data_IF_164324201427
#
_entry.id   IF_164324201427
#
_cell.length_a   1.000
_cell.length_b   1.000
_cell.length_c   1.000
_cell.angle_alpha   90.00
_cell.angle_beta   90.00
_cell.angle_gamma   90.00
#
_symmetry.space_group_name_H-M   'P 1'
#
loop_
_entity.id
_entity.type
_entity.pdbx_description
1 polymer ?
#
# COMPACT_ATOMS: atom_id res chain seq x y z
N UNK A 1 -29.50 -34.84 50.41
CA UNK A 1 -28.57 -33.65 50.95
C UNK A 1 -27.62 -34.21 49.57
N UNK A 2 -27.55 -35.63 49.25
CA UNK A 2 -25.80 -35.69 48.27
C UNK A 2 -26.35 -35.65 46.86
N UNK A 3 -27.43 -35.24 46.10
CA UNK A 3 -27.70 -35.51 44.69
C UNK A 3 -27.31 -33.36 44.72
N UNK A 4 -27.51 -32.85 45.61
CA UNK A 4 -27.45 -31.06 45.28
C UNK A 4 -25.67 -31.28 45.10
N UNK A 5 -25.04 -31.78 46.22
CA UNK A 5 -23.46 -31.43 46.18
C UNK A 5 -22.79 -31.87 45.13
N UNK A 6 -23.56 -33.44 44.19
CA UNK A 6 -22.92 -33.96 42.58
C UNK A 6 -23.49 -32.89 42.09
N UNK A 7 -24.29 -32.34 41.67
CA UNK A 7 -24.82 -31.62 40.37
C UNK A 7 -23.98 -30.44 40.64
N UNK A 8 -23.93 -30.31 41.70
CA UNK A 8 -22.70 -28.77 41.68
C UNK A 8 -21.08 -29.19 41.62
N UNK A 9 -21.37 -30.13 41.73
CA UNK A 9 -19.82 -30.24 41.48
C UNK A 9 -19.56 -30.37 40.07
N UNK A 10 -20.17 -31.19 39.27
CA UNK A 10 -20.56 -31.90 38.09
C UNK A 10 -20.83 -29.93 37.54
N UNK A 11 -21.51 -29.26 37.56
CA UNK A 11 -21.42 -28.01 37.04
C UNK A 11 -20.31 -27.25 37.33
N UNK A 12 -19.73 -27.06 38.45
CA UNK A 12 -18.24 -26.41 38.49
C UNK A 12 -17.05 -27.21 37.36
N UNK A 13 -17.61 -28.24 37.28
CA UNK A 13 -16.49 -28.92 36.34
C UNK A 13 -16.45 -28.69 34.81
N UNK A 14 -17.91 -28.30 34.58
CA UNK A 14 -18.55 -27.85 33.20
C UNK A 14 -17.90 -26.61 32.64
N UNK A 15 -17.95 -25.54 33.81
CA UNK A 15 -17.97 -24.21 33.30
C UNK A 15 -16.33 -24.23 33.70
N UNK A 16 -15.33 -24.81 33.87
CA UNK A 16 -14.42 -24.38 34.22
C UNK A 16 -13.54 -25.12 33.03
N UNK A 17 -14.47 -26.15 32.53
CA UNK A 17 -13.87 -26.24 31.29
C UNK A 17 -14.47 -25.49 30.15
N UNK A 18 -15.64 -24.66 29.99
CA UNK A 18 -15.81 -23.66 29.21
C UNK A 18 -15.11 -22.29 29.28
N UNK A 19 -14.34 -21.81 30.44
CA UNK A 19 -14.03 -20.65 31.14
C UNK A 19 -12.63 -21.09 30.01
N UNK A 20 -11.85 -22.92 30.53
CA UNK A 20 -10.77 -22.55 29.99
C UNK A 20 -10.63 -22.67 28.02
N UNK A 21 -11.78 -23.64 27.81
CA UNK A 21 -11.38 -23.15 25.93
C UNK A 21 -11.90 -21.79 25.77
N UNK A 22 -12.34 -20.55 26.28
CA UNK A 22 -12.74 -19.87 25.97
C UNK A 22 -11.24 -19.08 25.56
N UNK A 23 -10.59 -18.74 27.23
CA UNK A 23 -9.29 -18.83 27.30
C UNK A 23 -8.17 -19.20 26.41
N UNK A 24 -8.33 -20.35 26.02
CA UNK A 24 -7.49 -20.69 24.73
C UNK A 24 -7.97 -20.27 23.90
N UNK A 25 -9.52 -19.99 23.29
CA UNK A 25 -9.48 -19.08 22.13
C UNK A 25 -9.11 -17.94 21.90
N UNK A 26 -9.21 -17.15 23.04
CA UNK A 26 -8.50 -15.57 22.82
C UNK A 26 -7.19 -15.71 23.15
N UNK A 27 -6.83 -16.57 23.60
CA UNK A 27 -5.06 -16.91 23.45
C UNK A 27 -4.80 -17.34 22.12
N UNK A 28 -5.67 -17.91 21.56
CA UNK A 28 -5.38 -18.20 20.10
C UNK A 28 -5.67 -17.37 18.98
N UNK A 29 -6.50 -16.44 18.72
CA UNK A 29 -6.65 -15.10 17.87
C UNK A 29 -5.49 -14.10 18.10
N UNK A 30 -5.25 -14.04 19.82
CA UNK A 30 -3.53 -12.87 19.96
C UNK A 30 -2.55 -14.11 19.54
N UNK A 31 -1.84 -15.44 19.10
CA UNK A 31 -1.15 -15.91 18.55
C UNK A 31 -1.17 -15.94 17.01
N UNK A 32 -2.43 -15.72 16.39
CA UNK A 32 -2.61 -15.72 15.08
C UNK A 32 -2.18 -14.73 14.32
N UNK A 33 -2.24 -13.60 14.98
CA UNK A 33 -1.59 -12.06 14.47
C UNK A 33 0.33 -12.30 13.88
N UNK A 34 1.27 -12.53 15.12
CA UNK A 34 2.12 -12.63 14.87
C UNK A 34 2.51 -13.74 13.93
N UNK A 35 1.97 -14.88 14.06
CA UNK A 35 2.15 -15.98 13.19
C UNK A 35 1.62 -15.71 11.15
N UNK A 36 0.74 -15.07 11.44
CA UNK A 36 0.44 -14.26 10.38
C UNK A 36 1.42 -13.25 9.89
N UNK A 37 1.98 -12.45 10.82
CA UNK A 37 2.90 -11.42 10.10
C UNK A 37 4.39 -12.13 9.66
N UNK A 38 4.52 -13.15 10.12
CA UNK A 38 6.01 -14.16 9.80
C UNK A 38 5.17 -14.88 8.69
N UNK A 39 4.20 -15.24 8.58
CA UNK A 39 4.03 -16.30 7.09
C UNK A 39 3.94 -15.03 5.94
N UNK A 40 3.45 -13.89 5.82
CA UNK A 40 3.38 -13.11 4.94
C UNK A 40 5.07 -12.53 4.91
N UNK A 41 5.74 -12.28 5.58
CA UNK A 41 7.20 -11.47 5.55
C UNK A 41 8.14 -12.87 4.57
N UNK A 42 7.90 -14.23 5.48
CA UNK A 42 8.57 -15.61 4.44
C UNK A 42 7.92 -15.73 3.22
N UNK A 43 6.54 -15.60 2.56
CA UNK A 43 5.97 -15.92 1.38
C UNK A 43 5.95 -14.87 0.30
N UNK A 44 6.21 -13.16 0.97
CA UNK A 44 6.06 -12.16 0.34
C UNK A 44 4.74 -11.75 -0.27
N UNK A 45 3.95 -12.22 0.07
CA UNK A 45 2.57 -12.81 -0.43
C UNK A 45 1.64 -11.27 0.05
N UNK A 46 2.33 -10.24 1.12
CA UNK A 46 1.26 -9.12 0.99
C UNK A 46 1.47 -8.06 0.15
N UNK A 47 2.40 -7.95 -0.60
CA UNK A 47 2.56 -6.89 -2.00
C UNK A 47 2.73 -5.52 -1.43
N UNK A 48 3.39 -5.25 -0.44
CA UNK A 48 3.42 -3.70 0.43
C UNK A 48 4.65 -3.82 -0.13
N UNK A 49 5.38 -2.67 -0.79
CA UNK A 49 5.98 -2.17 -0.44
C UNK A 49 6.68 -1.88 0.45
N UNK A 50 7.97 -1.91 0.90
CA UNK A 50 8.68 -1.72 2.51
C UNK A 50 8.33 -0.13 2.64
N UNK A 51 8.42 0.78 3.47
CA UNK A 51 8.40 2.10 3.49
C UNK A 51 9.60 2.81 2.62
N UNK A 52 9.84 3.91 3.03
CA UNK A 52 10.96 5.03 2.32
C UNK A 52 12.06 4.67 2.59
N UNK A 53 13.08 3.90 1.23
CA UNK A 53 14.27 3.27 1.74
C UNK A 53 15.11 4.60 1.03
N UNK A 54 16.08 4.93 2.51
CA UNK A 54 16.97 5.63 2.01
C UNK A 54 18.09 4.62 1.41
N UNK A 55 18.23 5.51 0.33
CA UNK A 55 19.07 5.17 -0.75
C UNK A 55 20.66 5.82 -0.81
N UNK A 56 21.21 4.53 -0.22
CA UNK A 56 22.71 4.95 -0.17
C UNK A 56 23.46 4.80 -1.49
N UNK A 57 23.48 5.85 -3.14
CA UNK A 57 24.07 5.82 -3.95
C UNK A 57 25.65 5.18 -4.24
N UNK A 58 26.34 5.16 -2.97
CA UNK A 58 27.71 4.11 -2.91
C UNK A 58 27.59 2.72 -3.03
N UNK A 59 26.26 2.18 -2.85
CA UNK A 59 26.55 0.75 -2.69
C UNK A 59 25.81 -0.23 -3.35
N UNK A 60 25.36 0.23 -4.68
CA UNK A 60 24.59 -0.95 -5.27
C UNK A 60 25.27 -0.43 -6.88
N UNK A 61 25.82 -1.74 -7.16
CA UNK A 61 26.01 -2.15 -8.39
C UNK A 61 25.15 -2.14 -9.21
N UNK A 62 25.05 -1.81 -10.37
CA UNK A 62 23.77 -1.72 -11.51
C UNK A 62 24.25 -2.68 -12.34
N UNK A 63 23.54 -3.82 -12.78
CA UNK A 63 23.23 -5.20 -12.99
C UNK A 63 22.92 -4.60 -14.64
N UNK A 64 23.49 -4.31 -15.13
CA UNK A 64 24.03 -4.19 -16.50
C UNK A 64 23.07 -5.63 -17.41
N UNK A 65 23.46 -6.38 -17.41
CA UNK A 65 23.57 -7.46 -17.74
C UNK A 65 22.35 -7.69 -18.38
N UNK A 66 21.25 -7.41 -18.07
CA UNK A 66 19.82 -8.01 -17.39
C UNK A 66 18.76 -6.65 -18.05
N UNK A 67 17.57 -7.08 -18.16
CA UNK A 67 16.45 -5.78 -18.04
C UNK A 67 15.41 -6.49 -17.20
N UNK A 68 15.04 -6.07 -16.70
CA UNK A 68 13.12 -6.02 -16.08
C UNK A 68 12.29 -5.29 -16.69
N UNK A 69 11.12 -5.54 -17.10
CA UNK A 69 9.95 -4.89 -17.82
C UNK A 69 9.31 -4.25 -16.19
N UNK A 70 9.06 -2.87 -16.16
CA UNK A 70 7.88 -2.47 -15.49
C UNK A 70 6.65 -1.76 -16.03
N UNK A 71 6.08 -2.65 -15.94
CA UNK A 71 4.46 -2.44 -16.56
C UNK A 71 3.74 -1.18 -14.90
N UNK A 72 2.93 -0.23 -16.06
CA UNK A 72 2.67 0.93 -15.09
C UNK A 72 0.62 0.59 -15.61
N UNK A 73 0.10 0.31 -14.51
CA UNK A 73 -1.41 0.08 -14.25
C UNK A 73 -2.15 1.21 -13.56
N UNK A 74 -2.99 1.41 -14.19
CA UNK A 74 -3.51 2.91 -13.27
C UNK A 74 -5.33 2.60 -13.18
N UNK A 75 -5.85 2.33 -12.23
CA UNK A 75 -7.16 1.84 -11.47
C UNK A 75 -8.00 3.42 -11.10
N UNK A 76 -9.16 3.49 -11.25
CA UNK A 76 -9.46 4.51 -10.68
C UNK A 76 -10.99 3.66 -9.86
N UNK A 77 -11.25 3.84 -8.54
CA UNK A 77 -12.14 2.53 -7.80
C UNK A 77 -13.61 4.00 -7.81
N UNK A 78 -14.74 2.94 -7.59
CA UNK A 78 -15.86 3.54 -7.51
C UNK A 78 -16.15 4.37 -6.69
N UNK A 79 -16.73 5.57 -7.48
CA UNK A 79 -16.97 6.74 -6.70
C UNK A 79 -15.51 7.99 -7.26
N UNK A 80 -14.95 7.64 -7.45
CA UNK A 80 -13.84 8.24 -8.10
C UNK A 80 -13.83 8.92 -9.42
N UNK A 81 -13.87 10.27 -9.85
CA UNK A 81 -14.41 10.62 -11.35
C UNK A 81 -13.06 11.34 -12.02
N UNK A 82 -11.91 10.84 -11.17
CA UNK A 82 -10.73 11.29 -12.30
C UNK A 82 -9.97 11.15 -12.94
N UNK A 83 -9.29 11.01 -14.04
CA UNK A 83 -8.57 10.69 -15.15
C UNK A 83 -7.23 10.48 -14.67
N UNK A 84 -6.80 8.96 -14.48
CA UNK A 84 -5.87 8.60 -14.07
C UNK A 84 -4.79 8.05 -15.05
N UNK A 85 -3.56 8.52 -15.67
CA UNK A 85 -2.53 7.72 -16.44
C UNK A 85 -1.64 7.46 -16.49
N UNK A 86 -0.19 7.38 -16.84
CA UNK A 86 0.90 6.98 -16.20
C UNK A 86 1.67 7.60 -17.74
N UNK A 87 2.31 8.22 -17.56
CA UNK A 87 3.66 9.10 -19.00
C UNK A 87 3.57 7.80 -20.18
N UNK A 88 4.02 6.49 -19.38
CA UNK A 88 4.53 5.62 -20.30
C UNK A 88 3.92 4.53 -19.61
N UNK A 89 3.19 3.26 -20.39
CA UNK A 89 2.22 1.98 -20.03
C UNK A 89 3.10 1.15 -19.44
N UNK A 90 4.97 0.97 -20.33
CA UNK A 90 6.34 0.26 -19.41
C UNK A 90 7.46 0.79 -19.99
N UNK A 91 8.28 0.27 -19.15
CA UNK A 91 9.36 0.57 -19.06
C UNK A 91 10.43 -0.47 -19.20
N UNK A 92 11.61 -0.69 -19.68
CA UNK A 92 13.00 -1.40 -19.19
C UNK A 92 13.51 -0.93 -18.56
N UNK A 93 13.90 -1.25 -16.93
CA UNK A 93 14.85 -0.76 -16.12
C UNK A 93 16.21 -2.26 -16.21
N UNK A 94 17.52 -1.66 -15.91
CA UNK A 94 18.06 -2.36 -15.63
C UNK A 94 18.61 -2.44 -14.10
N UNK A 95 18.53 -3.64 -13.31
CA UNK A 95 18.61 -3.63 -11.81
C UNK A 95 19.43 -2.80 -11.07
N UNK A 96 19.77 -1.83 -10.20
CA UNK A 96 20.42 -1.27 -9.61
C UNK A 96 20.97 0.35 -10.25
N UNK A 97 19.42 0.53 -11.25
CA UNK A 97 19.75 1.96 -11.43
C UNK A 97 18.35 2.82 -11.24
N UNK A 98 18.66 3.71 -11.35
CA UNK A 98 17.40 4.82 -10.74
C UNK A 98 16.87 5.44 -11.71
N UNK A 99 15.01 5.05 -11.72
CA UNK A 99 14.36 5.60 -12.98
C UNK A 99 13.16 5.94 -12.23
N UNK A 100 13.16 7.23 -13.02
CA UNK A 100 11.64 8.75 -13.10
C UNK A 100 10.53 8.23 -13.79
N UNK A 101 8.99 7.78 -13.63
CA UNK A 101 8.43 8.25 -13.98
C UNK A 101 7.08 9.05 -13.89
N UNK A 102 6.49 9.76 -15.07
CA UNK A 102 5.42 11.15 -14.47
C UNK A 102 4.59 10.11 -14.55
N UNK A 103 3.17 10.13 -13.21
CA UNK A 103 2.13 9.83 -13.45
C UNK A 103 1.07 10.91 -13.45
N UNK A 104 0.01 11.41 -14.46
CA UNK A 104 -0.80 12.13 -14.71
C UNK A 104 -2.43 12.31 -13.71
N UNK A 105 -2.93 13.07 -13.28
CA UNK A 105 -4.06 12.95 -12.88
C UNK A 105 -5.13 14.50 -13.15
N UNK A 106 -5.97 14.35 -13.28
CA UNK A 106 -7.04 15.13 -13.45
C UNK A 106 -8.38 15.00 -13.02
N UNK A 107 -8.96 16.15 -12.26
CA UNK A 107 -10.09 16.49 -12.30
C UNK A 107 -11.27 16.86 -12.85
N UNK A 108 -11.91 16.08 -13.79
CA UNK A 108 -12.72 16.76 -14.69
C UNK A 108 -14.25 16.89 -13.82
N UNK A 109 -14.54 16.96 -12.44
CA UNK A 109 -15.58 17.63 -12.24
C UNK A 109 -15.87 19.33 -11.37
N UNK A 110 -17.30 19.36 -11.31
CA UNK A 110 -17.29 21.12 -10.94
C UNK A 110 -16.69 21.27 -9.58
N UNK A 111 -16.64 20.46 -8.95
CA UNK A 111 -15.93 20.23 -7.91
C UNK A 111 -14.44 20.32 -7.34
N UNK A 112 -14.25 21.11 -6.08
CA UNK A 112 -12.69 20.34 -5.59
C UNK A 112 -12.73 18.75 -5.33
N UNK A 113 -11.80 18.11 -5.47
CA UNK A 113 -12.11 16.71 -4.72
C UNK A 113 -10.90 15.80 -3.99
N UNK A 114 -10.94 15.21 -3.52
CA UNK A 114 -9.54 14.66 -2.56
C UNK A 114 -9.41 13.39 -2.82
N UNK A 115 -8.27 12.98 -3.55
CA UNK A 115 -8.09 11.30 -4.11
C UNK A 115 -6.88 11.16 -3.29
N UNK A 116 -6.62 9.91 -2.72
CA UNK A 116 -5.59 9.00 -2.36
C UNK A 116 -5.00 7.33 -3.60
N UNK A 117 -4.28 7.59 -3.58
CA UNK A 117 -3.54 6.65 -4.50
C UNK A 117 -2.80 5.58 -4.02
N UNK A 118 -3.27 4.11 -4.26
CA UNK A 118 -2.30 2.80 -3.26
C UNK A 118 -1.66 2.17 -4.41
N UNK A 119 -0.51 2.14 -3.99
CA UNK A 119 0.17 1.40 -4.73
C UNK A 119 0.24 -0.36 -4.66
N UNK A 120 0.26 -0.70 -5.42
CA UNK A 120 0.54 -2.84 -5.58
C UNK A 120 1.52 -2.79 -6.45
N UNK A 121 2.33 -4.21 -5.95
CA UNK A 121 3.15 -4.51 -7.08
C UNK A 121 3.26 -6.23 -7.03
N UNK A 122 2.98 -6.34 -8.62
CA UNK A 122 2.71 -8.15 -8.65
C UNK A 122 3.95 -8.57 -9.35
N UNK A 123 4.82 -9.78 -9.23
CA UNK A 123 4.65 -10.65 -8.42
C UNK A 123 4.76 -10.12 -6.95
N UNK A 124 4.43 -10.65 -5.99
CA UNK A 124 4.29 -10.62 -4.39
C UNK A 124 5.79 -10.36 -3.77
N UNK A 125 6.67 -11.02 -4.34
CA UNK A 125 8.07 -11.80 -4.42
C UNK A 125 8.99 -10.07 -4.31
N UNK A 126 8.61 -9.30 -5.64
CA UNK A 126 8.76 -8.01 -6.31
C UNK A 126 8.90 -7.24 -5.49
N UNK A 127 7.48 -7.00 -4.59
CA UNK A 127 7.91 -6.19 -3.41
C UNK A 127 8.49 -5.58 -2.61
N UNK A 128 9.62 -6.34 -2.16
CA UNK A 128 10.64 -6.25 -1.49
C UNK A 128 12.21 -5.94 -2.54
N UNK A 129 12.04 -6.19 -3.89
CA UNK A 129 13.31 -5.33 -4.37
C UNK A 129 12.73 -4.16 -5.11
N UNK A 130 11.53 -3.83 -5.15
CA UNK A 130 11.37 -2.76 -5.56
C UNK A 130 11.31 -1.24 -4.55
N UNK A 131 12.03 -0.59 -4.81
CA UNK A 131 12.17 0.79 -4.01
C UNK A 131 11.77 1.78 -4.29
N UNK A 132 11.02 2.56 -3.64
CA UNK A 132 10.52 4.13 -4.34
C UNK A 132 11.42 4.73 -3.15
N UNK A 133 11.97 5.58 -3.93
CA UNK A 133 12.88 6.89 -3.05
C UNK A 133 11.50 7.74 -2.91
N UNK A 134 10.87 8.34 -4.33
CA UNK A 134 10.48 9.73 -3.86
C UNK A 134 8.53 9.17 -4.67
N UNK A 135 7.79 9.41 -3.98
CA UNK A 135 6.27 8.76 -4.18
C UNK A 135 5.56 9.85 -4.03
N UNK A 136 4.62 10.64 -4.96
CA UNK A 136 3.35 10.90 -4.38
C UNK A 136 2.45 10.39 -3.81
N UNK A 137 1.84 8.54 -3.66
CA UNK A 137 1.12 7.84 -3.26
C UNK A 137 1.07 8.01 -1.43
N UNK A 138 1.74 8.66 -0.95
CA UNK A 138 1.31 8.95 0.55
C UNK A 138 0.62 10.29 0.76
N UNK A 139 0.57 11.23 -0.15
CA UNK A 139 -0.32 12.19 0.65
C UNK A 139 -1.50 12.44 -0.31
N UNK A 140 -2.73 12.90 0.72
CA UNK A 140 -3.72 13.00 0.05
C UNK A 140 -3.81 14.72 -1.03
N UNK A 141 -4.22 14.23 -2.18
CA UNK A 141 -4.23 14.96 -3.35
C UNK A 141 -5.27 15.63 -3.15
N UNK A 142 -5.79 17.04 -3.34
CA UNK A 142 -6.47 17.85 -3.82
C UNK A 142 -6.82 18.56 -5.03
N UNK A 143 -7.48 18.49 -5.48
CA UNK A 143 -7.52 19.00 -7.35
C UNK A 143 -8.56 19.95 -7.28
N UNK A 144 -8.70 20.87 -7.99
CA UNK A 144 -9.85 22.06 -8.04
C UNK A 144 -10.18 21.57 -9.27
N UNK A 145 -11.25 22.28 -9.56
CA UNK A 145 -12.44 21.75 -10.76
C UNK A 145 -11.32 22.41 -11.92
N UNK A 146 -11.37 20.73 -12.81
CA UNK A 146 -10.17 20.53 -14.11
C UNK A 146 -8.85 20.51 -13.95
N UNK A 147 -8.37 21.09 -13.04
CA UNK A 147 -7.05 20.68 -12.18
C UNK A 147 -6.47 19.84 -12.90
N UNK A 148 -5.40 19.40 -13.31
CA UNK A 148 -4.20 18.67 -13.72
C UNK A 148 -2.88 18.52 -12.90
N UNK A 149 -2.76 17.50 -12.32
CA UNK A 149 -1.21 17.29 -11.62
C UNK A 149 -0.06 16.31 -12.16
N UNK A 150 1.06 16.65 -11.97
CA UNK A 150 2.02 15.76 -12.47
C UNK A 150 2.46 15.14 -11.10
N UNK A 151 2.77 13.99 -10.77
CA UNK A 151 2.87 13.36 -10.07
C UNK A 151 4.43 12.34 -10.49
N UNK A 152 5.63 12.17 -10.00
CA UNK A 152 7.07 11.99 -10.22
C UNK A 152 6.77 10.37 -9.50
N UNK A 153 6.71 9.54 -9.91
CA UNK A 153 7.34 8.20 -9.45
C UNK A 153 8.94 7.91 -9.42
N UNK A 154 9.51 8.16 -8.26
CA UNK A 154 11.04 7.74 -8.76
C UNK A 154 11.37 6.65 -7.90
N UNK A 155 11.93 5.42 -8.56
CA UNK A 155 12.29 3.83 -7.92
C UNK A 155 13.50 3.43 -8.12
N UNK A 156 14.11 2.49 -7.74
CA UNK A 156 15.13 1.53 -8.25
C UNK A 156 14.52 0.03 -8.08
N UNK A 157 14.76 -0.72 -8.61
CA UNK A 157 15.03 -2.01 -8.92
C UNK A 157 15.61 -2.81 -7.88
N UNK A 158 16.07 -3.82 -7.39
CA UNK A 158 17.22 -4.05 -6.24
C UNK A 158 18.25 -4.95 -7.19
N UNK A 159 19.24 -5.13 -7.64
CA UNK A 159 19.96 -5.96 -8.23
C UNK A 159 20.21 -7.18 -7.25
N UNK A 160 19.82 -7.73 -5.86
CA UNK A 160 19.14 -9.21 -5.96
C UNK A 160 18.28 -9.50 -5.82
N UNK A 161 17.10 -9.02 -7.15
CA UNK A 161 15.81 -9.16 -7.75
C UNK A 161 16.38 -10.65 -7.79
N UNK A 162 15.66 -12.17 -7.85
CA UNK A 162 15.36 -13.15 -8.38
C UNK A 162 15.79 -12.98 -10.11
N UNK A 163 16.38 -14.09 -10.62
CA UNK A 163 16.96 -13.98 -12.35
C UNK A 163 15.81 -14.55 -13.06
N UNK A 164 14.29 -15.21 -12.43
CA UNK A 164 13.13 -15.85 -13.24
C UNK A 164 12.41 -14.48 -12.90
N UNK A 165 12.45 -13.25 -12.29
CA UNK A 165 11.50 -12.20 -12.37
C UNK A 165 12.17 -11.66 -13.39
N UNK A 166 11.18 -11.62 -14.87
CA UNK A 166 11.94 -10.81 -15.73
C UNK A 166 10.48 -9.18 -15.85
N UNK A 167 9.41 -9.51 -15.42
CA UNK A 167 8.58 -8.73 -15.53
C UNK A 167 7.57 -8.25 -13.78
N UNK A 168 7.71 -6.99 -13.89
CA UNK A 168 6.74 -6.25 -12.45
C UNK A 168 5.79 -5.51 -12.76
N UNK A 169 4.44 -5.58 -12.62
CA UNK A 169 3.44 -4.95 -12.47
C UNK A 169 3.76 -3.76 -11.46
N UNK A 170 3.41 -2.51 -11.33
CA UNK A 170 3.18 -1.25 -10.63
C UNK A 170 1.73 -0.70 -10.83
N UNK A 171 0.54 -1.22 -9.93
CA UNK A 171 -0.83 -1.14 -10.08
C UNK A 171 -0.75 0.26 -9.07
N UNK A 172 -1.08 0.99 -9.39
CA UNK A 172 -1.49 2.57 -8.44
C UNK A 172 -3.47 2.04 -8.76
N UNK A 173 -4.59 1.92 -7.68
CA UNK A 173 -5.65 2.53 -7.13
C UNK A 173 -6.04 3.46 -6.90
N UNK A 174 -6.63 4.84 -7.54
CA UNK A 174 -7.05 5.34 -6.96
C UNK A 174 -8.43 5.89 -6.19
N UNK A 175 -8.57 6.66 -5.27
CA UNK A 175 -9.80 6.81 -4.25
C UNK A 175 -10.14 7.85 -3.44
N UNK A 176 -11.51 8.11 -4.22
CA UNK A 176 -12.05 9.22 -3.58
C UNK A 176 -12.22 9.38 -2.07
N UNK A 177 -11.83 9.83 -1.47
CA UNK A 177 -11.60 10.77 0.53
C UNK A 177 -11.92 12.07 0.74
N UNK A 178 -12.84 12.49 -0.53
CA UNK A 178 -13.35 13.60 -0.23
C UNK A 178 -13.86 14.03 0.98
N UNK A 179 -14.55 13.08 1.33
CA UNK A 179 -15.95 12.75 2.18
C UNK A 179 -15.04 12.76 3.84
N UNK A 180 -13.68 12.07 3.58
CA UNK A 180 -12.84 11.83 4.77
C UNK A 180 -12.36 13.19 5.23
N UNK A 181 -12.00 14.18 3.81
CA UNK A 181 -11.03 15.13 4.21
C UNK A 181 -11.48 16.24 3.91
N UNK A 182 -12.55 16.22 4.75
CA UNK A 182 -13.92 18.12 4.78
C UNK A 182 -13.10 18.74 5.22
N UNK A 183 -12.27 18.86 6.09
CA UNK A 183 -11.29 20.01 6.91
C UNK A 183 -10.13 20.58 5.35
N UNK A 184 -9.65 19.69 4.35
CA UNK A 184 -8.94 19.97 3.36
C UNK A 184 -9.88 20.96 2.55
N UNK A 185 -10.71 20.67 2.15
CA UNK A 185 -12.05 21.09 1.41
C UNK A 185 -12.59 23.09 1.48
N UNK A 186 -13.02 22.58 2.99
CA UNK A 186 -12.91 23.90 4.06
C UNK A 186 -12.06 24.69 3.89
N UNK A 187 -10.85 24.25 4.22
CA UNK A 187 -9.78 24.99 3.71
C UNK A 187 -9.21 26.05 2.42
N UNK A 188 -10.11 25.24 1.48
CA UNK A 188 -9.23 25.25 -0.13
C UNK A 188 -10.31 26.35 -0.04
N UNK A 189 -11.81 26.18 0.14
CA UNK A 189 -12.74 27.22 -0.20
C UNK A 189 -12.88 28.13 0.75
N UNK A 190 -12.06 28.33 1.87
CA UNK A 190 -11.51 29.82 2.82
C UNK A 190 -10.29 30.58 2.26
N UNK A 191 -9.99 29.60 0.81
CA UNK A 191 -8.75 30.64 0.47
C UNK A 191 -7.09 30.58 0.91
N UNK A 192 -7.26 29.58 1.92
CA UNK A 192 -6.02 28.81 2.80
C UNK A 192 -5.51 28.16 1.24
N UNK A 193 -4.87 28.70 0.56
CA UNK A 193 -3.59 27.70 -0.09
C UNK A 193 -3.17 26.94 0.64
N UNK A 194 -3.65 25.63 0.73
CA UNK A 194 -2.18 24.70 1.36
C UNK A 194 -1.07 24.87 0.06
N UNK A 195 0.03 25.29 0.24
CA UNK A 195 0.85 25.24 -0.25
C UNK A 195 1.26 23.99 -0.35
N UNK A 196 1.72 23.45 -1.58
CA UNK A 196 1.62 21.64 -1.26
C UNK A 196 3.39 21.53 -0.53
N UNK A 197 3.17 20.97 1.01
CA UNK A 197 3.86 20.80 1.63
C UNK A 197 5.20 19.39 0.92
N UNK A 198 5.77 19.82 -0.33
CA UNK A 198 6.53 18.84 -0.66
C UNK A 198 7.74 19.68 -1.48
N UNK A 199 8.60 20.31 -0.69
CA UNK A 199 9.96 20.06 -1.04
C UNK A 199 10.88 19.38 -0.65
#
# INVERSE_FOLDING_TARGET
MNSRLEQQAGIAKTVKKLCLVLVGMVGFVFALVPIYDLFCEITGLNGKTGGQYTYVESEMEADLSREVRINFITNTNQGMNWEFWPEKGAIKVNPGTIHTVNFFVRNPSSIPTVGRAIPSVAPGLAAGYFHKTECFCFEQQLLAPGEVMEMPLRFIVGPEIPGDIKEISLSYALFDITEESADLIESFNNGITIAAAGR
#
